data_IF_941700148102
#
_entry.id   IF_941700148102
#
_cell.length_a   1.000
_cell.length_b   1.000
_cell.length_c   1.000
_cell.angle_alpha   90.00
_cell.angle_beta   90.00
_cell.angle_gamma   90.00
#
_symmetry.space_group_name_H-M   'P 1'
#
loop_
_entity.id
_entity.type
_entity.pdbx_description
1 polymer ?
#
# COMPACT_ATOMS: atom_id res chain seq x y z
N UNK A 1 -29.69 5.02 -80.44
CA UNK A 1 -29.12 6.13 -79.83
C UNK A 1 -29.51 6.44 -78.26
N UNK A 2 -28.62 5.56 -77.51
CA UNK A 2 -29.26 5.95 -76.00
C UNK A 2 -28.08 6.29 -74.98
N UNK A 3 -28.45 7.30 -74.58
CA UNK A 3 -27.11 7.54 -73.56
C UNK A 3 -27.33 7.55 -72.28
N UNK A 4 -26.81 6.56 -71.52
CA UNK A 4 -26.68 6.00 -70.40
C UNK A 4 -25.94 6.74 -69.32
N UNK A 5 -27.03 7.47 -68.40
CA UNK A 5 -25.78 8.17 -67.22
C UNK A 5 -25.40 7.72 -65.90
N UNK A 6 -24.55 6.86 -65.73
CA UNK A 6 -23.73 6.86 -64.26
C UNK A 6 -23.49 7.40 -63.76
N UNK A 7 -24.70 6.75 -62.09
CA UNK A 7 -24.53 7.55 -60.92
C UNK A 7 -23.36 7.10 -60.52
N UNK A 8 -22.43 7.84 -59.75
CA UNK A 8 -21.57 7.41 -58.92
C UNK A 8 -22.36 7.30 -57.57
N UNK A 9 -22.08 6.57 -57.06
CA UNK A 9 -22.60 6.35 -55.54
C UNK A 9 -21.11 6.12 -54.57
N UNK A 10 -21.20 7.35 -53.82
CA UNK A 10 -20.21 7.99 -53.22
C UNK A 10 -20.32 6.94 -51.82
N UNK A 11 -19.99 5.96 -51.35
CA UNK A 11 -19.78 5.26 -49.99
C UNK A 11 -19.24 6.09 -49.13
N UNK A 12 -19.94 6.70 -48.33
CA UNK A 12 -18.95 7.46 -46.80
C UNK A 12 -18.67 6.23 -45.54
N UNK A 13 -17.87 5.69 -45.39
CA UNK A 13 -17.17 4.49 -44.50
C UNK A 13 -16.99 5.33 -43.42
N UNK A 14 -18.21 5.62 -42.53
CA UNK A 14 -18.03 6.13 -41.39
C UNK A 14 -17.36 4.98 -39.99
N UNK A 15 -16.15 5.25 -39.92
CA UNK A 15 -15.71 4.25 -38.92
C UNK A 15 -15.81 4.46 -37.38
N UNK A 16 -16.69 3.85 -36.96
CA UNK A 16 -16.86 4.38 -35.55
C UNK A 16 -15.93 3.28 -34.22
N UNK A 17 -15.19 4.64 -34.31
CA UNK A 17 -14.54 4.15 -33.33
C UNK A 17 -14.95 4.05 -31.68
N UNK A 18 -15.01 2.83 -31.64
CA UNK A 18 -15.47 2.26 -30.38
C UNK A 18 -14.44 2.06 -29.84
N UNK A 19 -14.55 3.81 -28.31
CA UNK A 19 -13.97 3.70 -27.28
C UNK A 19 -14.24 2.39 -26.24
N UNK A 20 -13.61 1.31 -26.17
CA UNK A 20 -13.40 0.53 -25.21
C UNK A 20 -13.31 0.89 -23.62
N UNK A 21 -14.35 1.45 -22.93
CA UNK A 21 -14.45 0.97 -21.79
C UNK A 21 -13.15 0.42 -21.18
N UNK A 22 -12.06 -0.01 -20.31
CA UNK A 22 -11.94 -0.69 -19.71
C UNK A 22 -12.32 -0.79 -18.25
N UNK A 23 -13.27 -1.55 -17.91
CA UNK A 23 -14.20 -1.31 -16.87
C UNK A 23 -13.33 -1.77 -16.17
N UNK A 24 -13.20 -1.15 -15.15
CA UNK A 24 -11.72 -1.82 -13.87
C UNK A 24 -12.27 -2.91 -13.22
N UNK A 25 -12.08 -4.68 -13.71
CA UNK A 25 -13.06 -5.48 -12.98
C UNK A 25 -13.29 -5.43 -11.43
N UNK A 26 -14.47 -5.09 -11.19
CA UNK A 26 -15.08 -5.15 -9.78
C UNK A 26 -14.85 -6.15 -8.72
N UNK A 27 -13.49 -6.66 -8.43
CA UNK A 27 -13.00 -7.65 -7.70
C UNK A 27 -14.22 -8.06 -6.37
N UNK A 28 -15.86 -8.30 -6.90
CA UNK A 28 -16.35 -8.13 -5.43
C UNK A 28 -15.75 -9.80 -4.80
N UNK A 29 -14.66 -9.17 -4.03
CA UNK A 29 -14.78 -10.66 -2.95
C UNK A 29 -15.17 -10.43 -1.50
N UNK A 30 -16.19 -11.16 -1.37
CA UNK A 30 -17.01 -11.17 0.06
C UNK A 30 -16.19 -10.73 1.27
N UNK A 31 -15.13 -11.80 1.66
CA UNK A 31 -14.35 -11.81 2.63
C UNK A 31 -13.11 -10.06 2.54
N UNK A 32 -12.73 -9.98 1.66
CA UNK A 32 -12.06 -8.55 1.73
C UNK A 32 -13.20 -7.47 1.86
N UNK A 33 -14.50 -7.29 1.84
CA UNK A 33 -15.32 -6.23 1.82
C UNK A 33 -15.98 -6.13 3.56
N UNK A 34 -15.16 -6.68 4.69
CA UNK A 34 -15.35 -6.78 5.65
C UNK A 34 -14.46 -6.08 6.41
N UNK A 35 -12.92 -6.01 5.69
CA UNK A 35 -11.74 -5.74 6.43
C UNK A 35 -11.82 -4.13 5.49
N UNK A 36 -11.82 -3.89 3.93
CA UNK A 36 -11.45 -3.18 3.45
C UNK A 36 -11.92 -2.28 2.28
N UNK A 37 -11.94 -1.31 2.14
CA UNK A 37 -12.57 -0.83 0.88
C UNK A 37 -11.64 -0.19 -0.11
N UNK A 38 -11.89 -0.16 -1.37
CA UNK A 38 -11.16 0.11 -2.68
C UNK A 38 -10.84 1.48 -2.19
N UNK A 39 -9.50 1.80 -2.03
CA UNK A 39 -9.45 3.35 -1.74
C UNK A 39 -9.92 4.99 -3.39
N UNK A 40 -10.25 6.01 -3.02
CA UNK A 40 -10.97 6.72 -3.70
C UNK A 40 -9.32 8.06 -3.92
N UNK A 41 -9.11 8.80 -4.86
CA UNK A 41 -8.85 9.37 -5.66
C UNK A 41 -8.02 10.38 -4.57
N UNK A 42 -9.46 11.00 -3.59
CA UNK A 42 -9.11 12.17 -2.79
C UNK A 42 -8.35 11.95 -1.34
N UNK A 43 -7.63 12.43 -1.11
CA UNK A 43 -6.89 12.31 0.41
C UNK A 43 -7.90 12.05 1.31
N UNK A 44 -7.56 10.96 2.57
CA UNK A 44 -8.37 11.04 3.73
C UNK A 44 -7.59 11.20 5.41
N UNK A 45 -8.57 11.86 6.12
CA UNK A 45 -7.94 11.66 7.28
C UNK A 45 -7.42 10.23 7.81
N UNK A 46 -6.72 10.60 9.26
CA UNK A 46 -6.77 9.34 9.82
C UNK A 46 -8.20 9.11 10.47
N UNK A 47 -7.93 7.80 11.05
CA UNK A 47 -8.77 7.43 12.56
C UNK A 47 -9.43 8.38 13.28
N UNK A 48 -10.41 8.17 14.35
CA UNK A 48 -10.60 8.77 15.53
C UNK A 48 -9.20 8.73 16.41
N UNK A 49 -8.65 7.46 16.32
CA UNK A 49 -7.42 7.85 17.01
C UNK A 49 -5.85 7.98 16.55
N UNK A 50 -5.98 8.50 15.63
CA UNK A 50 -5.03 9.19 14.44
C UNK A 50 -4.38 7.61 13.63
N UNK A 51 -5.15 6.39 13.70
CA UNK A 51 -4.29 5.38 13.20
C UNK A 51 -4.63 5.50 11.69
N UNK A 52 -3.47 5.25 10.57
CA UNK A 52 -3.64 5.57 9.22
C UNK A 52 -3.73 3.99 8.81
N UNK A 53 -5.35 4.19 8.09
CA UNK A 53 -6.22 3.06 7.44
C UNK A 53 -5.67 2.57 5.82
N UNK A 54 -5.47 3.87 4.98
CA UNK A 54 -5.34 4.15 3.70
C UNK A 54 -3.95 3.19 3.30
N UNK A 55 -4.14 2.54 2.46
CA UNK A 55 -2.82 1.73 2.22
C UNK A 55 -2.57 1.35 0.95
N UNK A 56 -1.12 1.72 -0.32
CA UNK A 56 -1.27 0.47 -1.35
C UNK A 56 -0.25 -1.12 -1.15
N UNK A 57 -0.97 -1.91 -1.11
CA UNK A 57 -0.86 -3.24 -0.56
C UNK A 57 -0.26 -3.94 -1.69
N UNK A 58 0.76 -4.26 -2.06
CA UNK A 58 1.86 -5.47 -2.91
C UNK A 58 0.89 -6.76 -2.33
N UNK A 59 1.01 -7.40 -3.36
CA UNK A 59 0.04 -8.91 -2.86
C UNK A 59 1.41 -9.97 -3.01
N UNK A 60 1.02 -10.77 -1.70
CA UNK A 60 2.81 -11.08 -1.32
C UNK A 60 3.36 -12.21 -1.29
N UNK A 61 4.17 -12.09 -1.13
CA UNK A 61 5.54 -12.51 -1.91
C UNK A 61 5.82 -13.92 -1.11
N UNK A 62 6.50 -15.15 -1.32
CA UNK A 62 6.35 -15.87 -0.61
C UNK A 62 7.83 -16.27 0.03
N UNK A 63 8.13 -16.90 1.35
CA UNK A 63 9.10 -16.73 1.80
C UNK A 63 9.49 -18.29 2.72
N UNK A 64 10.25 -18.91 3.32
CA UNK A 64 10.38 -20.38 3.65
C UNK A 64 10.55 -20.21 4.89
N UNK A 65 9.96 -19.01 5.74
CA UNK A 65 9.75 -18.82 7.07
C UNK A 65 8.79 -19.32 7.84
N UNK A 66 9.40 -20.79 8.16
CA UNK A 66 8.37 -22.26 8.66
C UNK A 66 8.37 -21.42 10.73
N UNK A 67 8.49 -20.33 11.01
CA UNK A 67 8.00 -19.89 12.36
C UNK A 67 8.71 -18.21 12.64
N UNK A 68 7.79 -17.72 13.24
CA UNK A 68 8.00 -16.24 13.26
C UNK A 68 9.25 -15.92 14.33
N UNK A 69 9.86 -16.90 14.96
CA UNK A 69 11.11 -16.77 15.69
C UNK A 69 12.19 -16.66 15.09
N UNK A 70 12.34 -16.66 13.49
CA UNK A 70 13.77 -16.70 12.64
C UNK A 70 13.66 -15.05 12.64
N UNK A 71 12.69 -13.95 12.51
CA UNK A 71 12.87 -12.88 12.78
C UNK A 71 13.79 -12.17 13.01
N UNK A 72 15.22 -12.40 14.12
CA UNK A 72 15.71 -11.77 14.11
C UNK A 72 16.38 -10.27 13.54
N UNK A 73 16.82 -9.40 14.38
CA UNK A 73 17.03 -7.79 13.94
C UNK A 73 18.02 -8.41 12.38
N UNK A 74 19.18 -8.91 12.58
CA UNK A 74 19.82 -9.31 11.70
C UNK A 74 19.23 -9.64 10.33
N UNK A 75 18.52 -10.66 9.94
CA UNK A 75 17.63 -11.53 9.68
C UNK A 75 16.46 -10.81 8.90
N UNK A 76 16.03 -10.26 9.49
CA UNK A 76 14.55 -8.80 8.87
C UNK A 76 15.71 -8.35 7.86
N UNK A 77 16.54 -7.23 8.57
CA UNK A 77 17.12 -6.61 8.09
C UNK A 77 17.84 -7.15 6.60
N UNK A 78 18.16 -8.41 6.50
CA UNK A 78 18.35 -9.46 5.39
C UNK A 78 17.76 -9.39 4.51
N UNK A 79 16.30 -9.48 4.63
CA UNK A 79 15.12 -10.19 4.30
C UNK A 79 14.71 -8.25 3.33
N UNK A 80 14.57 -7.41 4.33
CA UNK A 80 14.04 -6.11 3.95
C UNK A 80 14.94 -5.45 2.96
N UNK A 81 16.45 -5.01 2.79
CA UNK A 81 17.40 -4.83 1.59
C UNK A 81 17.64 -5.95 0.90
N UNK A 82 17.22 -7.11 0.97
CA UNK A 82 16.76 -7.76 -0.84
C UNK A 82 15.83 -7.18 -1.04
N UNK A 83 16.56 -7.02 -2.53
CA UNK A 83 15.69 -6.60 -3.87
C UNK A 83 14.82 -7.86 -4.47
N UNK A 84 13.57 -7.90 -4.01
CA UNK A 84 12.54 -8.57 -4.49
C UNK A 84 12.19 -8.24 -6.25
N UNK A 85 11.82 -6.74 -6.44
CA UNK A 85 11.33 -6.36 -7.37
C UNK A 85 12.34 -4.74 -7.49
N UNK A 86 12.21 -4.66 -9.21
CA UNK A 86 12.55 -3.68 -9.07
C UNK A 86 12.07 -2.00 -8.32
N UNK A 87 13.23 -0.95 -8.02
CA UNK A 87 12.91 0.02 -7.40
C UNK A 87 12.12 0.31 -5.88
N UNK A 88 11.61 -1.56 -5.59
CA UNK A 88 11.73 -1.53 -4.36
C UNK A 88 11.59 -0.92 -3.46
N UNK A 89 12.97 0.58 -2.85
CA UNK A 89 12.44 1.05 -2.10
C UNK A 89 11.93 2.84 -3.09
N UNK A 90 11.93 3.04 -4.02
CA UNK A 90 11.82 4.05 -4.54
C UNK A 90 10.81 4.09 -4.87
N UNK A 91 9.61 3.26 -5.78
CA UNK A 91 8.60 3.08 -6.51
C UNK A 91 7.45 3.27 -5.56
N UNK A 92 6.57 4.38 -6.45
CA UNK A 92 5.36 4.75 -5.96
C UNK A 92 4.08 4.35 -6.46
N UNK A 93 3.87 3.05 -6.04
CA UNK A 93 2.88 2.25 -6.93
C UNK A 93 1.43 2.83 -6.84
N UNK A 94 0.83 2.18 -7.67
CA UNK A 94 -0.65 2.94 -7.68
C UNK A 94 -1.43 1.64 -7.65
N UNK A 95 -3.02 1.64 -7.70
CA UNK A 95 -3.53 0.57 -7.59
C UNK A 95 -3.71 -0.06 -9.08
N UNK A 96 -3.48 -1.47 -9.21
CA UNK A 96 -3.28 -1.96 -10.67
C UNK A 96 -1.69 -1.95 -11.03
N UNK A 97 -0.74 -1.31 -10.61
CA UNK A 97 0.33 -1.33 -10.85
C UNK A 97 0.84 -2.90 -10.52
N UNK A 98 2.17 -3.49 -11.01
CA UNK A 98 2.55 -4.67 -11.20
C UNK A 98 4.23 -4.80 -11.30
N UNK A 99 4.34 -5.67 -9.56
CA UNK A 99 5.89 -6.10 -9.40
C UNK A 99 6.15 -7.23 -10.25
N UNK A 100 7.22 -7.08 -10.57
CA UNK A 100 7.91 -8.84 -11.06
C UNK A 100 8.63 -9.76 -10.16
N UNK A 101 8.26 -10.73 -10.00
CA UNK A 101 9.34 -11.49 -8.66
C UNK A 101 9.13 -12.64 -9.60
N UNK A 102 11.27 -12.85 -9.48
CA UNK A 102 11.22 -14.38 -10.33
C UNK A 102 10.52 -14.18 -11.80
N UNK A 103 9.59 -14.96 -12.07
CA UNK A 103 8.74 -15.28 -12.75
C UNK A 103 7.34 -14.90 -13.03
N UNK A 104 6.78 -14.14 -12.05
CA UNK A 104 5.67 -14.33 -11.55
C UNK A 104 5.01 -12.72 -11.05
N UNK A 105 4.37 -12.19 -11.38
CA UNK A 105 3.56 -10.80 -12.14
C UNK A 105 3.03 -10.99 -10.06
N UNK A 106 3.09 -9.55 -9.23
CA UNK A 106 2.16 -9.43 -8.20
C UNK A 106 1.75 -7.85 -8.43
N UNK A 107 0.69 -7.74 -7.92
CA UNK A 107 0.01 -6.58 -8.29
C UNK A 107 -0.18 -5.83 -6.92
N UNK A 108 -0.41 -4.27 -6.88
CA UNK A 108 -0.72 -3.68 -5.91
C UNK A 108 -1.98 -3.14 -6.02
N UNK A 109 -3.00 -3.07 -4.55
CA UNK A 109 -4.05 -3.15 -4.06
C UNK A 109 -4.15 -1.55 -3.45
N UNK A 110 -4.89 -0.76 -4.06
CA UNK A 110 -4.65 0.81 -3.31
C UNK A 110 -5.96 0.28 -2.07
N UNK A 111 -6.16 0.44 -1.18
CA UNK A 111 -7.42 -0.13 -0.30
C UNK A 111 -7.40 0.72 1.45
N UNK A 112 -8.48 0.75 1.80
CA UNK A 112 -8.97 1.77 2.81
C UNK A 112 -9.44 0.08 4.06
N UNK A 113 -8.16 0.36 5.06
CA UNK A 113 -8.58 -0.72 6.06
C UNK A 113 -9.59 -0.11 6.57
N UNK A 114 -11.12 -0.86 7.20
CA UNK A 114 -11.76 -0.39 8.21
C UNK A 114 -11.76 -0.84 9.51
N UNK A 115 -10.52 -1.13 10.09
CA UNK A 115 -10.41 -1.16 11.84
C UNK A 115 -9.19 -0.44 11.60
N UNK A 116 -8.83 -0.27 12.69
CA UNK A 116 -7.41 0.88 13.18
C UNK A 116 -6.27 -0.01 12.52
N UNK A 117 -6.02 -1.26 12.14
CA UNK A 117 -5.07 -2.11 11.76
C UNK A 117 -4.94 -2.78 10.10
N UNK A 118 -3.96 -3.08 9.23
CA UNK A 118 -4.22 -3.64 8.27
C UNK A 118 -4.30 -5.35 8.30
N UNK A 119 -5.29 -5.68 8.17
CA UNK A 119 -5.48 -7.06 7.72
C UNK A 119 -5.04 -8.04 6.93
N UNK A 120 -3.85 -8.57 6.82
CA UNK A 120 -2.57 -8.64 6.11
C UNK A 120 -3.13 -10.42 5.13
N UNK A 121 -3.28 -11.22 6.62
CA UNK A 121 -4.37 -12.49 6.49
C UNK A 121 -5.49 -12.47 5.06
N UNK A 122 -6.21 -11.39 5.81
CA UNK A 122 -7.42 -11.27 5.24
C UNK A 122 -7.33 -10.50 3.60
N UNK A 123 -6.40 -9.61 3.31
CA UNK A 123 -6.08 -9.35 2.31
C UNK A 123 -5.40 -10.37 1.17
N UNK A 124 -4.60 -10.92 1.79
CA UNK A 124 -4.17 -12.25 0.71
C UNK A 124 -5.10 -13.29 0.43
N UNK A 125 -5.88 -13.72 1.55
CA UNK A 125 -6.83 -14.16 1.26
C UNK A 125 -8.02 -13.91 0.16
N UNK A 126 -8.25 -12.70 0.40
CA UNK A 126 -9.34 -11.81 -0.70
C UNK A 126 -8.80 -11.56 -1.83
N UNK A 127 -7.32 -11.67 -2.37
CA UNK A 127 -7.15 -12.52 -3.59
C UNK A 127 -6.37 -13.06 -4.17
N UNK A 128 -7.39 -14.24 -3.33
CA UNK A 128 -6.97 -15.77 -3.70
C UNK A 128 -5.44 -16.25 -3.34
N UNK A 129 -4.99 -15.58 -2.81
CA UNK A 129 -3.18 -15.65 -2.64
C UNK A 129 -2.83 -16.61 -1.40
N UNK A 130 -1.70 -17.16 -0.98
CA UNK A 130 -1.31 -17.73 0.17
C UNK A 130 -0.91 -16.31 1.11
N UNK A 131 -1.42 -17.00 2.39
CA UNK A 131 -1.43 -16.08 3.59
C UNK A 131 -0.34 -16.49 4.35
N UNK A 132 0.14 -17.49 4.60
CA UNK A 132 1.40 -17.79 5.58
C UNK A 132 2.74 -18.19 4.87
N UNK A 133 3.79 -17.72 5.57
CA UNK A 133 4.93 -17.86 5.22
C UNK A 133 5.51 -16.86 3.80
N UNK A 134 4.77 -15.39 4.03
CA UNK A 134 4.60 -13.68 3.22
C UNK A 134 5.74 -13.09 3.92
N UNK A 135 5.72 -12.46 3.03
CA UNK A 135 6.40 -11.32 3.09
C UNK A 135 5.13 -9.65 2.07
N UNK A 136 4.93 -9.22 3.48
CA UNK A 136 3.76 -7.99 2.89
C UNK A 136 4.22 -6.86 2.75
N UNK A 137 4.12 -6.14 1.36
CA UNK A 137 4.95 -4.78 1.42
C UNK A 137 3.84 -3.55 1.37
N UNK A 138 3.84 -2.56 1.71
CA UNK A 138 3.13 -1.26 2.23
C UNK A 138 3.64 -0.10 1.76
N UNK A 139 2.63 0.78 1.65
CA UNK A 139 3.19 1.41 0.97
C UNK A 139 1.91 2.53 1.23
N UNK A 140 2.51 3.90 1.54
CA UNK A 140 1.30 4.66 1.71
C UNK A 140 2.05 6.21 1.72
N UNK A 141 0.96 7.72 1.23
CA UNK A 141 1.33 8.99 1.16
C UNK A 141 0.71 9.46 2.62
N UNK A 142 1.98 10.30 3.18
CA UNK A 142 1.36 11.38 4.47
C UNK A 142 1.43 12.32 4.00
N UNK A 143 0.56 13.45 3.36
CA UNK A 143 0.38 14.82 3.18
C UNK A 143 0.24 15.99 4.49
N UNK A 144 0.99 16.96 4.73
CA UNK A 144 1.59 17.74 5.73
C UNK A 144 1.08 19.20 4.63
N UNK A 145 0.52 20.48 5.64
CA UNK A 145 0.17 21.44 5.09
C UNK A 145 1.93 22.21 5.38
N UNK A 146 2.06 21.95 6.58
CA UNK A 146 3.25 22.09 7.06
C UNK A 146 4.33 21.40 8.02
N UNK A 147 5.85 21.72 8.53
CA UNK A 147 6.45 20.66 8.76
C UNK A 147 5.87 20.58 10.33
N UNK A 148 5.38 19.21 10.79
CA UNK A 148 5.69 18.43 11.92
C UNK A 148 6.52 17.71 12.51
N UNK A 149 7.46 18.99 13.57
CA UNK A 149 8.51 18.31 14.23
C UNK A 149 8.23 17.39 15.50
N UNK A 150 9.05 16.75 15.89
CA UNK A 150 9.12 16.42 17.22
C UNK A 150 8.36 15.53 17.39
N UNK A 151 7.55 14.46 16.25
CA UNK A 151 6.75 13.56 16.25
C UNK A 151 7.51 12.16 16.45
N UNK A 152 6.72 10.85 16.51
CA UNK A 152 7.38 9.82 16.59
C UNK A 152 5.94 8.90 15.73
N UNK A 153 6.54 8.23 15.05
CA UNK A 153 6.43 6.73 14.07
C UNK A 153 6.02 5.85 15.37
N UNK A 154 4.74 5.47 15.55
CA UNK A 154 4.19 4.19 16.50
C UNK A 154 3.15 3.34 15.85
N UNK A 155 4.10 1.86 16.06
CA UNK A 155 3.60 1.31 15.21
C UNK A 155 3.37 -0.15 16.38
N UNK A 156 2.30 -1.28 15.63
CA UNK A 156 2.33 -2.48 16.23
C UNK A 156 2.43 -3.35 14.85
N UNK A 157 2.83 -4.84 15.38
CA UNK A 157 2.72 -5.85 14.14
C UNK A 157 2.54 -7.05 14.77
N UNK A 158 1.75 -7.77 14.38
CA UNK A 158 2.22 -9.39 14.55
C UNK A 158 3.17 -10.05 13.47
N UNK A 159 3.83 -10.59 14.36
CA UNK A 159 5.59 -11.07 13.61
C UNK A 159 5.84 -9.94 13.73
N UNK A 160 6.90 -9.76 12.74
CA UNK A 160 8.09 -8.93 12.26
C UNK A 160 7.46 -7.66 10.98
N UNK A 161 8.44 -6.66 11.80
CA UNK A 161 8.13 -5.29 10.46
C UNK A 161 9.11 -4.44 10.90
N UNK A 162 9.07 -4.12 9.46
CA UNK A 162 10.13 -2.79 9.36
C UNK A 162 9.12 -1.71 8.67
N UNK A 163 9.78 -0.31 8.83
CA UNK A 163 9.14 0.91 8.40
C UNK A 163 10.24 2.43 8.19
N UNK A 164 10.04 2.50 6.84
CA UNK A 164 10.94 3.87 6.47
C UNK A 164 9.85 4.63 6.32
N UNK A 165 10.48 6.10 6.49
CA UNK A 165 9.90 7.42 6.18
C UNK A 165 10.79 7.71 5.18
N UNK A 166 10.02 8.25 3.97
CA UNK A 166 11.22 9.15 3.31
C UNK A 166 12.26 8.38 2.58
N UNK A 167 12.20 7.28 3.07
CA UNK A 167 13.59 6.37 2.34
C UNK A 167 14.38 5.64 3.59
N UNK A 168 14.31 6.73 4.47
CA UNK A 168 15.09 6.19 5.96
C UNK A 168 14.16 5.22 6.81
N UNK A 169 14.81 4.17 7.24
CA UNK A 169 14.90 3.35 8.73
C UNK A 169 14.38 3.80 9.47
N UNK A 170 13.24 3.64 10.09
CA UNK A 170 13.32 5.02 11.40
C UNK A 170 12.51 3.73 12.33
N UNK A 171 11.84 2.39 12.45
CA UNK A 171 11.05 1.34 13.25
C UNK A 171 11.56 0.32 12.80
N UNK A 172 11.38 -0.86 13.69
CA UNK A 172 11.99 -2.25 13.28
C UNK A 172 11.32 -2.95 14.31
N UNK A 173 10.47 -3.70 14.11
CA UNK A 173 9.57 -4.58 15.42
C UNK A 173 10.16 -6.08 14.75
N UNK A 174 11.75 -6.67 15.52
CA UNK A 174 11.97 -7.98 15.51
C UNK A 174 11.08 -9.34 16.08
N UNK A 175 11.24 -10.25 15.86
CA UNK A 175 10.69 -11.45 16.36
C UNK A 175 9.68 -11.36 16.48
N UNK A 176 9.10 -12.88 17.31
CA UNK A 176 7.41 -13.14 17.53
C UNK A 176 6.80 -12.63 18.07
N UNK A 177 5.72 -12.01 17.30
CA UNK A 177 4.37 -10.86 18.05
C UNK A 177 3.33 -10.81 18.08
N UNK A 178 2.62 -10.32 19.02
CA UNK A 178 1.53 -10.34 18.47
C UNK A 178 1.10 -8.64 18.16
N UNK A 179 -0.16 -8.30 17.62
CA UNK A 179 -0.54 -6.89 17.41
C UNK A 179 -1.01 -6.42 18.45
N UNK A 180 -0.14 -5.28 18.81
CA UNK A 180 0.02 -4.65 20.23
C UNK A 180 -0.40 -3.10 19.54
N UNK A 181 -1.23 -1.56 19.85
CA UNK A 181 -1.24 -0.72 19.40
C UNK A 181 0.06 0.22 20.35
N UNK A 182 0.41 0.84 19.84
CA UNK A 182 1.94 1.61 20.35
C UNK A 182 3.43 0.91 20.55
N UNK A 183 3.05 -0.82 20.25
CA UNK A 183 3.78 -1.28 21.28
C UNK A 183 5.46 -1.02 20.67
N UNK A 184 5.69 -0.37 19.34
CA UNK A 184 6.87 -0.06 19.23
C UNK A 184 6.71 1.24 19.06
N UNK A 185 7.98 2.60 19.16
CA UNK A 185 8.24 3.80 18.72
C UNK A 185 9.78 4.44 18.17
N UNK A 186 9.39 4.94 17.06
CA UNK A 186 10.54 5.94 16.48
C UNK A 186 11.48 6.37 17.35
N UNK A 187 12.50 6.86 17.20
CA UNK A 187 13.32 8.12 17.69
C UNK A 187 12.06 9.03 17.23
N UNK A 188 12.91 10.22 18.04
CA UNK A 188 11.60 11.68 17.35
C UNK A 188 12.15 12.03 16.06
N UNK A 189 10.88 12.19 14.86
CA UNK A 189 11.01 12.54 13.47
C UNK A 189 10.36 13.69 13.14
N UNK A 190 10.35 14.01 11.87
CA UNK A 190 9.92 14.65 11.69
C UNK A 190 8.99 14.75 10.18
N UNK A 191 7.66 15.36 10.17
CA UNK A 191 6.62 14.84 8.63
C UNK A 191 7.03 16.24 8.38
N UNK A 192 7.77 16.22 7.06
CA UNK A 192 7.81 17.39 6.02
C UNK A 192 7.02 18.10 5.35
N UNK A 193 6.56 19.10 5.39
CA UNK A 193 5.62 20.10 4.77
C UNK A 193 5.46 19.18 3.22
N UNK A 194 4.24 18.83 2.81
CA UNK A 194 3.61 18.44 1.33
C UNK A 194 4.03 17.08 2.21
N UNK A 195 4.38 15.99 0.49
CA UNK A 195 3.96 14.57 0.71
C UNK A 195 5.42 13.89 1.56
N UNK A 196 5.42 12.56 2.55
CA UNK A 196 5.75 12.02 2.93
C UNK A 196 5.79 10.76 2.78
N UNK A 197 6.46 10.17 1.95
CA UNK A 197 6.40 8.72 2.07
C UNK A 197 6.91 7.78 3.20
N UNK A 198 5.80 6.85 3.44
CA UNK A 198 5.91 5.58 4.43
C UNK A 198 6.12 4.20 3.88
N UNK A 199 6.59 3.08 4.03
CA UNK A 199 6.79 2.11 3.34
C UNK A 199 6.54 1.17 4.50
N UNK A 200 6.23 0.22 4.64
CA UNK A 200 6.24 -0.66 5.53
C UNK A 200 6.41 -2.38 4.80
N UNK A 201 7.56 -3.38 4.99
CA UNK A 201 7.40 -4.74 5.14
C UNK A 201 7.06 -5.32 6.14
N UNK A 202 6.25 -5.97 5.95
CA UNK A 202 6.05 -7.10 7.43
C UNK A 202 6.22 -8.50 7.12
N UNK A 203 6.77 -9.07 7.80
CA UNK A 203 7.29 -10.52 7.92
C UNK A 203 6.46 -11.27 8.39
N UNK A 204 6.31 -12.58 7.92
CA UNK A 204 4.80 -13.67 8.90
C UNK A 204 5.57 -14.68 8.02
N UNK A 205 5.30 -15.81 9.23
CA UNK A 205 5.43 -17.23 9.23
C UNK A 205 4.13 -17.77 9.50
N UNK A 206 3.97 -18.60 10.18
CA UNK A 206 2.44 -19.16 10.83
C UNK A 206 1.83 -17.93 11.26
N UNK A 207 0.52 -18.14 11.13
CA UNK A 207 0.10 -17.36 12.14
C UNK A 207 -0.66 -16.19 11.33
N UNK A 208 -1.30 -15.46 12.41
CA UNK A 208 -1.60 -14.03 12.39
C UNK A 208 -1.13 -12.89 11.35
N UNK A 209 -1.79 -12.19 10.69
CA UNK A 209 -0.35 -11.08 10.04
C UNK A 209 -1.30 -9.67 9.84
N UNK A 210 -0.65 -8.83 10.83
CA UNK A 210 -1.72 -7.11 10.96
C UNK A 210 -0.39 -6.38 11.01
N UNK A 211 -1.13 -5.37 11.17
CA UNK A 211 -0.24 -4.03 11.76
C UNK A 211 -1.13 -3.14 11.43
N UNK A 212 -0.87 -2.02 12.50
CA UNK A 212 -0.97 -0.50 12.89
C UNK A 212 -0.12 0.17 12.95
N UNK A 213 -0.46 1.61 12.35
CA UNK A 213 0.56 2.44 12.66
C UNK A 213 -0.48 4.29 12.64
N UNK A 214 0.33 4.99 13.44
CA UNK A 214 0.03 6.45 13.52
C UNK A 214 1.44 7.23 14.31
N UNK A 215 0.89 8.29 13.98
CA UNK A 215 2.22 9.20 14.64
C UNK A 215 1.70 10.03 15.95
N UNK A 216 2.52 10.15 16.54
CA UNK A 216 2.20 10.53 17.73
C UNK A 216 3.47 11.89 18.47
N UNK A 217 2.54 12.95 18.29
CA UNK A 217 3.60 14.22 19.47
C UNK A 217 4.51 13.75 20.48
N UNK A 218 4.28 14.92 20.99
CA UNK A 218 5.70 15.51 22.23
C UNK A 218 4.58 14.65 23.54
N UNK A 219 3.40 14.92 23.55
CA UNK A 219 3.01 14.52 24.84
C UNK A 219 2.11 13.34 24.72
N UNK A 220 2.28 12.40 23.59
CA UNK A 220 2.00 11.15 23.42
C UNK A 220 0.47 11.05 22.47
N UNK A 221 -0.10 12.19 22.25
CA UNK A 221 -1.48 12.44 21.03
C UNK A 221 -1.14 12.35 20.02
N UNK A 222 -2.12 11.40 19.32
CA UNK A 222 -2.28 11.36 17.72
C UNK A 222 -1.96 12.80 17.36
N UNK A 223 -1.44 12.81 16.06
CA UNK A 223 -1.34 13.87 15.18
C UNK A 223 -2.25 13.60 13.91
N UNK A 224 -3.14 14.52 13.76
CA UNK A 224 -4.54 14.26 13.14
C UNK A 224 -4.48 15.42 12.17
N UNK A 225 -3.67 16.47 11.55
CA UNK A 225 -3.90 17.62 11.44
C UNK A 225 -2.83 17.03 9.70
N UNK A 226 -3.07 15.48 9.79
CA UNK A 226 -2.37 15.26 8.23
C UNK A 226 -3.63 14.39 7.94
N UNK A 227 -3.13 14.33 6.12
CA UNK A 227 -4.43 13.53 5.22
C UNK A 227 -3.45 12.27 4.46
N UNK A 228 -4.05 11.46 3.90
CA UNK A 228 -3.57 10.41 3.75
C UNK A 228 -4.24 10.19 1.92
N UNK A 229 -2.65 9.46 1.08
CA UNK A 229 -2.83 9.44 -0.33
C UNK A 229 -2.52 7.91 -0.85
N UNK A 230 -2.92 7.07 -1.50
CA UNK A 230 -2.93 5.75 -2.13
C UNK A 230 -2.04 6.57 -3.00
N UNK A 231 -2.21 7.66 -3.92
CA UNK A 231 -1.02 8.12 -5.37
C UNK A 231 -0.82 9.50 -5.17
N UNK A 232 1.12 9.29 -5.21
CA UNK A 232 1.56 10.88 -5.66
C UNK A 232 0.31 12.14 -5.91
N UNK A 233 0.04 13.38 -5.28
CA UNK A 233 -0.78 13.95 -5.94
C UNK A 233 0.04 14.90 -6.97
N UNK A 234 -0.05 14.82 -7.91
CA UNK A 234 0.57 15.64 -8.98
C UNK A 234 0.29 17.23 -9.14
N UNK A 235 1.32 17.60 -8.69
CA UNK A 235 1.07 19.72 -8.01
C UNK A 235 0.32 19.72 -9.84
N UNK A 236 -0.43 20.19 -10.07
CA UNK A 236 -1.05 20.76 -11.15
C UNK A 236 0.39 22.34 -11.58
N UNK A 237 1.09 21.77 -12.60
CA UNK A 237 1.66 22.93 -12.88
C UNK A 237 0.63 24.25 -13.16
N UNK A 238 0.94 25.13 -12.74
CA UNK A 238 -0.06 26.99 -12.87
C UNK A 238 0.74 27.39 -14.37
#
# INVERSE_FOLDING_TARGET
MNKIFKAAICLASASLLSAASVSAQEHKIPELSDYFTPSTEAPVGTDKDGFIQRWTLLEPIATEASSNRIWSDDYLKQIAYTEYFKDQMTIMPKDGDKAVIGKDKHIWHALDAKKYFVNLLRFADGYGKPYYQQLYWAFTIINCDEDINNVRMSAGANSAALFWLNGEEVLMLSNDRDLIMDDFMSKRISLKKGQNIVRALVCNGPGMADFCLRFVDESGKPVKNISVSAVPTTKKKK
#
